data_IF_973972247685
#
_entry.id   IF_973972247685
#
_cell.length_a   1.000
_cell.length_b   1.000
_cell.length_c   1.000
_cell.angle_alpha   90.00
_cell.angle_beta   90.00
_cell.angle_gamma   90.00
#
_symmetry.space_group_name_H-M   'P 1'
#
loop_
_entity.id
_entity.type
_entity.pdbx_description
1 polymer ?
#
# COMPACT_ATOMS: atom_id res chain seq x y z
N UNK A 1 11.40 -9.08 -26.25
CA UNK A 1 10.66 -8.15 -25.41
C UNK A 1 12.06 -6.72 -25.97
N UNK A 2 11.30 -6.26 -26.74
CA UNK A 2 12.31 -5.23 -27.64
C UNK A 2 12.37 -3.76 -26.20
N UNK A 3 13.69 -3.40 -26.00
CA UNK A 3 13.98 -2.50 -24.78
C UNK A 3 14.01 -1.12 -25.21
N UNK A 4 12.57 -0.47 -25.20
CA UNK A 4 13.28 1.17 -25.50
C UNK A 4 13.97 1.46 -24.38
N UNK A 5 15.09 2.16 -25.10
CA UNK A 5 16.30 3.17 -23.96
C UNK A 5 15.72 4.16 -24.01
N UNK A 6 15.16 5.09 -22.76
CA UNK A 6 14.45 6.02 -23.64
C UNK A 6 15.64 7.09 -22.69
N UNK A 7 16.13 8.17 -22.94
CA UNK A 7 17.05 8.79 -22.94
C UNK A 7 16.14 10.20 -22.63
N UNK A 8 15.39 10.36 -21.65
CA UNK A 8 14.23 11.64 -21.36
C UNK A 8 14.75 11.33 -20.28
N UNK A 9 14.91 13.26 -20.06
CA UNK A 9 14.88 13.81 -18.31
C UNK A 9 12.98 13.72 -17.76
N UNK A 10 12.93 12.64 -17.21
CA UNK A 10 11.49 12.82 -17.13
C UNK A 10 11.50 13.05 -15.76
N UNK A 11 10.34 14.12 -15.34
CA UNK A 11 10.12 14.69 -14.03
C UNK A 11 8.97 13.76 -13.45
N UNK A 12 8.51 13.72 -11.98
CA UNK A 12 7.42 12.87 -11.50
C UNK A 12 6.52 13.14 -11.67
N UNK A 13 6.01 14.46 -12.46
CA UNK A 13 4.72 14.78 -12.82
C UNK A 13 4.51 14.31 -14.21
N UNK A 14 5.78 14.05 -15.07
CA UNK A 14 5.20 13.43 -16.51
C UNK A 14 5.36 12.05 -16.25
N UNK A 15 5.62 11.58 -15.14
CA UNK A 15 5.64 9.74 -15.21
C UNK A 15 4.05 9.95 -14.44
N UNK A 16 3.69 10.48 -13.70
CA UNK A 16 2.42 10.54 -13.18
C UNK A 16 1.24 10.15 -14.44
N UNK A 17 1.45 11.47 -15.42
CA UNK A 17 0.73 11.59 -16.76
C UNK A 17 0.71 10.82 -17.99
N UNK A 18 1.96 9.93 -17.85
CA UNK A 18 1.87 8.42 -18.42
C UNK A 18 1.20 7.63 -17.99
N UNK A 19 1.16 7.23 -16.64
CA UNK A 19 0.51 5.96 -15.89
C UNK A 19 -0.82 6.67 -15.87
N UNK A 20 -1.51 7.50 -16.40
CA UNK A 20 -2.79 8.30 -15.94
C UNK A 20 -3.57 7.81 -17.73
N UNK A 21 -2.25 7.41 -18.80
CA UNK A 21 -2.73 7.36 -20.31
C UNK A 21 -2.97 5.88 -20.12
N UNK A 22 -2.29 5.15 -19.43
CA UNK A 22 -2.54 3.57 -19.51
C UNK A 22 -3.53 3.33 -19.89
N UNK A 23 -4.03 1.74 -20.54
CA UNK A 23 -5.45 1.14 -20.22
C UNK A 23 -5.17 0.56 -19.06
N UNK A 24 -6.41 0.00 -18.31
CA UNK A 24 -6.93 -0.39 -17.02
C UNK A 24 -5.81 -1.84 -16.70
N UNK A 25 -5.67 -2.40 -17.39
CA UNK A 25 -4.89 -3.46 -17.52
C UNK A 25 -3.83 -3.33 -17.64
N UNK A 26 -3.05 -2.62 -17.77
CA UNK A 26 -1.82 -1.93 -17.82
C UNK A 26 -1.51 -1.01 -16.28
N UNK A 27 -2.47 -0.39 -16.01
CA UNK A 27 -2.33 -0.04 -14.93
C UNK A 27 -1.92 -1.16 -13.56
N UNK A 28 -3.08 -1.84 -13.96
CA UNK A 28 -2.48 -3.04 -12.97
C UNK A 28 -1.66 -3.45 -12.78
N UNK A 29 -1.08 -4.22 -13.89
CA UNK A 29 0.58 -4.33 -14.25
C UNK A 29 1.31 -3.20 -13.60
N UNK A 30 1.39 -1.78 -13.27
CA UNK A 30 2.13 -1.30 -12.98
C UNK A 30 2.10 -1.56 -10.87
N UNK A 31 0.41 -1.30 -11.48
CA UNK A 31 0.55 -1.44 -9.33
C UNK A 31 1.03 -2.77 -8.91
N UNK A 32 0.97 -3.81 -9.77
CA UNK A 32 1.35 -5.04 -8.91
C UNK A 32 3.18 -5.08 -9.05
N UNK A 33 3.75 -4.37 -10.13
CA UNK A 33 5.22 -3.98 -10.38
C UNK A 33 5.56 -2.66 -8.91
N UNK A 34 4.73 -2.40 -8.61
CA UNK A 34 5.21 -1.06 -7.60
C UNK A 34 4.68 -1.63 -6.34
N UNK A 35 4.00 -2.71 -6.33
CA UNK A 35 3.95 -3.08 -4.72
C UNK A 35 4.01 -4.29 -4.66
N UNK A 36 4.71 -5.25 -5.18
CA UNK A 36 5.31 -6.49 -5.06
C UNK A 36 6.81 -6.55 -4.45
N UNK A 37 7.18 -5.43 -4.22
CA UNK A 37 8.22 -5.18 -3.07
C UNK A 37 7.79 -5.85 -2.01
N UNK A 38 8.56 -5.77 -0.65
CA UNK A 38 8.22 -5.60 0.77
C UNK A 38 8.38 -4.24 0.81
N UNK A 39 6.77 -3.68 1.49
CA UNK A 39 6.09 -2.78 1.30
C UNK A 39 6.53 -1.91 2.73
N UNK A 40 7.40 -1.30 2.53
CA UNK A 40 8.06 -0.59 3.75
C UNK A 40 7.00 0.07 4.35
N UNK A 41 6.09 -0.37 5.61
CA UNK A 41 5.25 0.42 6.12
C UNK A 41 5.86 1.75 6.82
N UNK A 42 5.46 3.00 6.67
CA UNK A 42 6.48 4.31 7.11
C UNK A 42 6.89 3.93 8.72
N UNK A 43 7.55 4.59 9.07
CA UNK A 43 8.03 4.28 10.63
C UNK A 43 7.24 4.56 11.50
N UNK A 44 6.54 6.12 11.25
CA UNK A 44 5.27 6.46 12.06
C UNK A 44 4.27 5.77 11.93
N UNK A 45 3.91 4.64 10.73
CA UNK A 45 2.42 3.97 10.65
C UNK A 45 2.77 2.77 11.76
N UNK A 46 4.57 2.39 11.55
CA UNK A 46 4.76 1.27 12.20
C UNK A 46 4.86 1.45 14.07
N UNK A 47 5.06 2.64 14.22
CA UNK A 47 4.95 3.41 15.55
C UNK A 47 3.12 3.35 16.21
N UNK A 48 2.24 3.72 15.44
CA UNK A 48 0.73 3.56 16.00
C UNK A 48 0.31 2.01 15.84
N UNK A 49 1.06 1.16 15.12
CA UNK A 49 0.60 -0.16 15.44
C UNK A 49 1.25 -1.00 16.47
N UNK A 50 2.53 -0.50 16.72
CA UNK A 50 3.21 -1.07 17.38
C UNK A 50 2.67 -0.65 18.96
N UNK A 51 1.92 0.60 19.38
CA UNK A 51 1.72 1.13 20.20
C UNK A 51 0.19 0.71 20.74
N UNK A 52 -0.26 0.46 19.66
CA UNK A 52 -1.83 -0.24 19.71
C UNK A 52 -1.77 -1.88 20.07
N UNK A 53 -0.84 -2.27 19.52
CA UNK A 53 -0.51 -3.77 20.26
C UNK A 53 0.36 -4.03 21.48
N UNK A 54 0.62 -2.89 22.12
CA UNK A 54 1.23 -2.63 23.33
C UNK A 54 -0.07 -2.68 24.46
N UNK A 55 -0.66 -1.76 23.91
CA UNK A 55 -1.91 -1.14 25.00
C UNK A 55 -3.02 -2.61 24.84
N UNK A 56 -2.74 -3.20 23.66
CA UNK A 56 -4.11 -4.61 23.38
C UNK A 56 -2.96 -5.60 24.42
N UNK A 57 -2.03 -6.13 24.42
CA UNK A 57 -1.22 -6.88 25.30
C UNK A 57 -1.52 -6.51 26.38
N UNK A 58 -1.65 -4.97 27.11
CA UNK A 58 -1.70 -4.51 28.63
C UNK A 58 -3.25 -4.85 29.23
N UNK A 59 -3.82 -4.59 28.08
CA UNK A 59 -5.59 -4.47 28.22
C UNK A 59 -5.96 -5.47 27.05
N UNK A 60 -6.30 -6.68 27.51
CA UNK A 60 -6.97 -7.41 26.18
C UNK A 60 -8.40 -7.21 26.05
N UNK A 61 -9.36 -7.03 26.98
CA UNK A 61 -10.52 -6.38 27.23
C UNK A 61 -11.19 -4.98 26.05
N UNK A 62 -9.97 -4.22 26.13
CA UNK A 62 -9.89 -3.21 25.03
C UNK A 62 -10.31 -3.90 23.07
N UNK A 63 -9.89 -4.99 23.51
CA UNK A 63 -9.98 -5.91 21.73
C UNK A 63 -11.72 -6.46 21.87
N UNK A 64 -12.80 -5.75 20.74
CA UNK A 64 -13.71 -6.38 20.51
C UNK A 64 -13.84 -7.81 19.74
N UNK A 65 -14.67 -8.83 20.42
CA UNK A 65 -14.63 -10.01 20.00
C UNK A 65 -15.07 -9.77 18.05
N UNK A 66 -14.74 -10.09 17.13
CA UNK A 66 -14.65 -9.99 15.34
C UNK A 66 -16.07 -10.84 15.24
N UNK A 67 -15.90 -11.80 15.47
CA UNK A 67 -17.43 -13.14 15.63
C UNK A 67 -18.58 -12.01 16.03
N UNK A 68 -18.55 -11.34 17.28
CA UNK A 68 -19.43 -10.73 17.83
C UNK A 68 -20.14 -9.86 16.90
N UNK A 69 -18.96 -8.78 16.58
CA UNK A 69 -19.19 -7.53 15.94
C UNK A 69 -20.02 -7.82 14.55
N UNK A 70 -19.29 -8.88 14.05
CA UNK A 70 -19.87 -8.87 12.53
C UNK A 70 -20.78 -9.50 11.99
N UNK A 71 -21.75 -9.40 13.54
CA UNK A 71 -23.15 -10.00 13.67
C UNK A 71 -24.07 -8.76 12.83
N UNK A 72 -23.67 -7.83 13.53
CA UNK A 72 -23.69 -6.01 13.23
C UNK A 72 -23.89 -5.49 12.47
N UNK A 73 -22.93 -6.23 11.40
CA UNK A 73 -22.58 -4.89 10.19
C UNK A 73 -23.28 -5.59 9.02
#
# INVERSE_FOLDING_TARGET
MQTIKLNIDLNVNQLIEAAKQLSPKERLKLNDAIWNEDVFIPVEHQKIVLDRMAKAKSDPERLLNWEEVSKTL
#
